data_IF_330864102458
#
_entry.id   IF_330864102458
#
_cell.length_a   1.000
_cell.length_b   1.000
_cell.length_c   1.000
_cell.angle_alpha   90.00
_cell.angle_beta   90.00
_cell.angle_gamma   90.00
#
_symmetry.space_group_name_H-M   'P 1'
#
loop_
_entity.id
_entity.type
_entity.pdbx_description
1 polymer ?
#
# COMPACT_ATOMS: atom_id res chain seq x y z
N UNK A 1 -2.18 5.18 -22.24
CA UNK A 1 -1.82 4.57 -21.46
C UNK A 1 -3.12 4.62 -20.28
N UNK A 2 -3.01 3.14 -19.93
CA UNK A 2 -4.01 3.04 -18.97
C UNK A 2 -3.85 3.16 -17.47
N UNK A 3 -4.20 3.23 -16.48
CA UNK A 3 -3.65 3.15 -15.18
C UNK A 3 -3.74 1.79 -14.98
N UNK A 4 -2.70 1.71 -13.80
CA UNK A 4 -1.82 0.22 -13.22
C UNK A 4 -3.11 -0.17 -12.49
N UNK A 5 -3.48 -1.48 -12.32
CA UNK A 5 -4.61 -2.63 -11.91
C UNK A 5 -4.77 -2.32 -10.38
N UNK A 6 -5.60 -2.06 -9.38
CA UNK A 6 -5.35 -2.24 -8.38
C UNK A 6 -4.75 -3.35 -7.54
N UNK A 7 -3.86 -3.04 -6.81
CA UNK A 7 -3.73 -4.24 -6.17
C UNK A 7 -4.43 -4.74 -5.08
N UNK A 8 -4.88 -5.83 -4.80
CA UNK A 8 -5.74 -6.37 -4.23
C UNK A 8 -5.29 -7.54 -2.80
N UNK A 9 -4.25 -7.37 -2.74
CA UNK A 9 -3.76 -8.57 -1.53
C UNK A 9 -2.43 -8.09 -0.97
N UNK A 10 -2.78 -7.03 -0.75
CA UNK A 10 -2.05 -6.19 0.54
C UNK A 10 -2.63 -6.74 1.81
N UNK A 11 -1.36 -7.56 2.83
CA UNK A 11 -1.81 -7.90 3.83
C UNK A 11 -0.83 -7.73 5.00
N UNK A 12 -1.41 -7.73 6.36
CA UNK A 12 -0.61 -7.31 7.26
C UNK A 12 -0.19 -8.59 7.77
N UNK A 13 1.70 -9.14 7.71
CA UNK A 13 2.32 -10.18 8.17
C UNK A 13 2.22 -10.62 9.36
N UNK A 14 2.94 -9.17 10.21
CA UNK A 14 3.21 -9.45 11.61
C UNK A 14 3.12 -7.86 11.75
N UNK A 15 3.16 -7.68 13.18
CA UNK A 15 2.65 -6.34 14.04
C UNK A 15 3.52 -6.37 15.49
N UNK A 16 3.25 -5.35 16.11
CA UNK A 16 3.94 -4.99 17.33
C UNK A 16 3.48 -4.12 17.90
N UNK A 17 3.72 -3.71 19.07
CA UNK A 17 3.40 -2.32 20.05
C UNK A 17 3.61 -1.15 19.10
N UNK A 18 4.58 -0.58 18.04
CA UNK A 18 4.53 0.11 17.26
C UNK A 18 5.13 0.64 16.17
N UNK A 19 4.77 -1.17 15.57
CA UNK A 19 5.48 -1.00 14.22
C UNK A 19 4.13 -2.40 13.42
N UNK A 20 3.98 -1.94 11.92
CA UNK A 20 3.34 -3.11 11.30
C UNK A 20 3.99 -3.81 10.13
N UNK A 21 4.49 -5.22 9.90
CA UNK A 21 4.89 -5.74 8.38
C UNK A 21 4.24 -5.65 7.45
N UNK A 22 4.08 -5.77 6.56
CA UNK A 22 2.97 -5.96 5.03
C UNK A 22 3.82 -6.09 4.48
N UNK A 23 2.83 -7.13 3.35
CA UNK A 23 3.45 -7.61 1.73
C UNK A 23 2.21 -7.55 0.95
N UNK A 24 2.59 -7.34 -0.16
CA UNK A 24 1.92 -7.02 -1.08
C UNK A 24 2.42 -7.60 -2.38
N UNK A 25 1.80 -7.84 -3.62
CA UNK A 25 2.71 -8.26 -4.94
C UNK A 25 2.70 -7.11 -6.32
N UNK A 26 3.59 -6.68 -6.37
CA UNK A 26 3.57 -5.38 -7.38
C UNK A 26 2.43 -5.41 -8.84
N UNK A 27 1.74 -4.60 -8.78
CA UNK A 27 1.24 -4.79 -9.99
C UNK A 27 1.86 -4.24 -11.29
N UNK A 28 1.42 -5.27 -12.11
CA UNK A 28 1.50 -4.76 -13.92
C UNK A 28 0.77 -3.57 -14.50
N UNK A 29 0.88 -2.92 -15.17
CA UNK A 29 0.67 -1.55 -15.88
C UNK A 29 -0.99 -2.92 -16.42
N UNK A 30 -0.95 -3.99 -17.46
CA UNK A 30 -2.13 -4.29 -18.06
C UNK A 30 -2.18 -5.34 -17.71
N UNK A 31 -2.26 -5.80 -16.64
CA UNK A 31 -2.29 -6.91 -16.22
C UNK A 31 -1.60 -8.51 -16.31
N UNK A 32 -0.21 -7.71 -16.46
CA UNK A 32 1.13 -8.28 -16.16
C UNK A 32 1.96 -7.74 -16.77
N UNK A 33 1.86 -7.10 -18.20
CA UNK A 33 2.88 -6.04 -18.10
C UNK A 33 3.08 -4.43 -18.45
N UNK A 34 4.37 -3.68 -17.65
CA UNK A 34 4.28 -2.69 -17.36
C UNK A 34 4.70 -2.50 -16.01
N UNK A 35 5.84 -1.08 -15.56
CA UNK A 35 6.19 -1.48 -14.40
C UNK A 35 5.81 -0.15 -13.33
N UNK A 36 5.26 -0.59 -12.88
CA UNK A 36 4.90 1.01 -11.63
C UNK A 36 5.52 1.37 -11.10
N UNK A 37 5.90 2.89 -11.56
CA UNK A 37 7.15 3.57 -11.29
C UNK A 37 6.93 4.14 -9.82
N UNK A 38 5.76 4.56 -8.77
CA UNK A 38 5.25 5.06 -7.77
C UNK A 38 4.26 4.37 -6.87
N UNK A 39 4.92 3.86 -5.56
CA UNK A 39 3.84 3.96 -4.69
C UNK A 39 3.11 4.71 -3.75
N UNK A 40 2.12 5.74 -3.48
CA UNK A 40 1.71 5.95 -2.70
C UNK A 40 1.36 5.41 -1.44
N UNK A 41 1.75 5.07 -0.47
CA UNK A 41 1.74 4.29 0.54
C UNK A 41 1.20 4.77 1.62
N UNK A 42 0.13 4.82 2.44
CA UNK A 42 -1.11 5.17 3.07
C UNK A 42 -1.41 4.54 4.64
N UNK A 43 -1.50 5.17 5.78
CA UNK A 43 -1.84 4.54 7.30
C UNK A 43 -2.74 5.36 7.72
N UNK A 44 -4.20 5.15 8.35
CA UNK A 44 -5.29 5.36 9.27
C UNK A 44 -5.87 4.84 10.39
N UNK A 45 -6.56 5.44 10.94
CA UNK A 45 -6.77 5.00 12.34
C UNK A 45 -8.43 4.69 11.57
N UNK A 46 -8.95 4.36 10.58
CA UNK A 46 -10.32 4.29 10.22
C UNK A 46 -10.24 3.74 8.46
N UNK A 47 -10.60 3.00 8.18
CA UNK A 47 -10.89 1.51 6.81
C UNK A 47 -10.97 3.01 5.71
N UNK A 48 -9.56 2.19 4.91
CA UNK A 48 -8.88 3.20 3.72
C UNK A 48 -9.87 2.56 2.43
N UNK A 49 -10.46 3.46 1.70
CA UNK A 49 -10.69 3.50 0.31
C UNK A 49 -10.82 4.81 -0.49
N UNK A 50 -11.26 3.67 -1.90
CA UNK A 50 -10.48 5.06 -3.07
C UNK A 50 -10.96 6.69 -2.60
N UNK A 51 -12.02 6.64 -1.75
CA UNK A 51 -13.06 7.98 -1.87
C UNK A 51 -12.64 8.91 -0.84
N UNK A 52 -11.65 8.39 0.53
CA UNK A 52 -11.31 8.92 1.09
C UNK A 52 -9.68 8.83 1.63
N UNK A 53 -8.78 7.96 0.51
CA UNK A 53 -7.42 7.62 0.34
C UNK A 53 -6.54 8.57 0.69
N UNK A 54 -6.92 10.43 0.38
CA UNK A 54 -6.24 11.23 0.15
C UNK A 54 -6.50 12.34 1.93
N UNK A 55 -7.54 11.78 2.81
CA UNK A 55 -7.51 11.80 3.88
C UNK A 55 -6.30 10.98 5.16
N UNK A 56 -5.79 9.76 4.62
CA UNK A 56 -4.93 9.08 5.08
C UNK A 56 -3.50 9.63 5.54
N UNK A 57 -2.67 9.17 6.53
CA UNK A 57 -1.31 9.95 6.74
C UNK A 57 -0.32 8.80 5.71
N UNK A 58 0.43 9.53 4.81
CA UNK A 58 1.57 9.32 4.08
C UNK A 58 2.85 8.69 5.00
N UNK A 59 2.95 7.43 4.31
CA UNK A 59 4.52 6.89 4.46
C UNK A 59 5.20 6.31 3.45
N UNK A 60 6.63 7.26 3.44
CA UNK A 60 7.43 6.78 2.54
C UNK A 60 7.78 5.85 2.42
N UNK A 61 8.04 5.25 1.30
CA UNK A 61 8.65 3.92 1.07
C UNK A 61 9.96 3.82 0.75
N UNK A 62 11.16 3.20 1.70
CA UNK A 62 12.40 3.05 0.68
C UNK A 62 12.76 2.60 -0.21
N UNK A 63 11.68 2.15 -1.31
CA UNK A 63 11.86 1.67 -2.73
C UNK A 63 11.12 2.03 -3.11
N UNK A 64 11.40 1.84 -4.56
CA UNK A 64 10.58 2.05 -5.56
C UNK A 64 9.58 0.60 -6.57
N UNK A 65 8.50 0.60 -6.78
CA UNK A 65 7.95 -0.82 -7.58
C UNK A 65 9.24 -1.54 -7.86
N UNK A 66 9.21 -2.82 -7.49
CA UNK A 66 9.76 -3.86 -8.21
C UNK A 66 9.33 -4.32 -9.91
N UNK A 67 9.51 -5.22 -10.63
CA UNK A 67 9.09 -5.47 -11.79
C UNK A 67 7.65 -6.50 -11.27
N UNK A 68 6.37 -6.24 -11.91
CA UNK A 68 4.96 -7.34 -11.65
C UNK A 68 5.29 -8.22 -11.33
N UNK A 69 4.42 -8.91 -10.35
CA UNK A 69 4.84 -10.30 -9.87
C UNK A 69 5.30 -10.39 -9.19
N UNK A 70 6.69 -9.30 -8.32
CA UNK A 70 7.20 -9.86 -7.52
C UNK A 70 6.69 -9.46 -6.22
N UNK A 71 7.02 -10.14 -5.19
CA UNK A 71 6.99 -9.87 -3.64
C UNK A 71 7.36 -8.45 -3.41
N UNK A 72 6.69 -7.59 -2.57
CA UNK A 72 7.23 -6.61 -2.21
C UNK A 72 6.80 -6.98 -0.71
N UNK A 73 7.35 -6.01 0.33
CA UNK A 73 7.23 -5.27 1.82
C UNK A 73 7.81 -4.15 2.49
N UNK A 74 7.35 -4.06 3.02
CA UNK A 74 7.32 -2.65 4.10
C UNK A 74 6.80 -2.99 5.53
N UNK A 75 7.86 -2.26 6.33
CA UNK A 75 7.55 -2.07 8.26
C UNK A 75 6.79 -0.61 8.39
N UNK A 76 5.75 -0.36 8.39
CA UNK A 76 5.34 0.56 9.12
C UNK A 76 5.85 0.84 10.44
N UNK A 77 6.49 2.21 10.90
CA UNK A 77 6.87 2.06 12.31
C UNK A 77 6.89 3.44 12.65
N UNK A 78 6.73 3.62 14.07
CA UNK A 78 6.32 4.90 15.19
C UNK A 78 4.57 4.63 15.34
N UNK A 79 4.38 3.70 15.05
CA UNK A 79 2.31 3.52 15.46
C UNK A 79 2.48 3.66 17.11
N UNK A 80 1.51 3.95 17.47
CA UNK A 80 0.89 4.05 18.56
C UNK A 80 0.37 2.54 18.87
N UNK A 81 0.64 2.24 20.46
CA UNK A 81 0.17 0.91 21.40
C UNK A 81 -1.39 0.53 21.36
N UNK A 82 -1.71 -0.40 21.22
CA UNK A 82 -3.36 -0.93 21.18
C UNK A 82 -4.16 0.09 20.53
N UNK A 83 -3.87 0.42 19.14
CA UNK A 83 -4.58 1.19 18.07
C UNK A 83 -5.13 0.96 17.11
N UNK A 84 -5.93 0.64 16.92
CA UNK A 84 -5.85 -0.01 15.18
C UNK A 84 -6.00 0.86 14.07
N UNK A 85 -4.94 0.19 13.40
CA UNK A 85 -4.03 0.63 11.94
C UNK A 85 -5.01 0.40 10.84
N UNK A 86 -5.07 1.07 9.66
CA UNK A 86 -5.44 0.91 8.51
C UNK A 86 -5.09 0.96 7.60
N UNK A 87 -4.18 0.12 6.69
CA UNK A 87 -3.20 0.38 5.60
C UNK A 87 -3.95 0.35 4.24
N UNK A 88 -3.50 1.03 3.41
CA UNK A 88 -3.79 0.88 1.81
C UNK A 88 -2.61 1.62 0.98
N UNK A 89 -2.55 1.33 -0.37
CA UNK A 89 -1.50 2.11 -1.62
C UNK A 89 -2.18 2.21 -2.42
N UNK A 90 -1.83 3.15 -3.48
CA UNK A 90 -1.64 3.45 -4.81
C UNK A 90 -0.64 3.21 -5.63
N UNK A 91 -0.45 2.27 -6.82
CA UNK A 91 0.38 2.51 -7.59
C UNK A 91 0.53 3.48 -9.17
N UNK A 92 1.25 4.10 -9.52
CA UNK A 92 1.21 4.98 -10.64
C UNK A 92 2.50 4.60 -11.83
N UNK A 93 1.63 4.87 -13.20
CA UNK A 93 2.93 4.66 -14.20
C UNK A 93 4.12 5.39 -14.43
N UNK A 94 4.61 5.67 -15.58
CA UNK A 94 5.83 7.12 -16.03
C UNK A 94 4.86 7.92 -16.24
N UNK A 95 3.39 8.02 -16.16
CA UNK A 95 2.92 9.21 -16.77
C UNK A 95 1.32 9.17 -15.88
N UNK A 96 1.97 10.18 -14.73
CA UNK A 96 1.26 9.65 -13.53
C UNK A 96 -0.43 9.60 -13.33
N UNK A 97 -0.78 8.20 -13.43
CA UNK A 97 -1.75 7.63 -14.23
C UNK A 97 -2.03 6.93 -12.40
N UNK A 98 -3.07 7.06 -11.76
CA UNK A 98 -2.88 6.53 -10.45
C UNK A 98 -4.12 5.44 -10.67
N UNK A 99 -3.92 4.34 -9.91
CA UNK A 99 -4.65 3.41 -9.36
C UNK A 99 -5.46 3.96 -8.42
N UNK A 100 -6.77 2.78 -8.32
CA UNK A 100 -7.28 2.80 -7.58
C UNK A 100 -7.07 2.04 -6.27
N UNK A 101 -7.28 2.83 -4.83
CA UNK A 101 -6.59 2.37 -4.07
C UNK A 101 -7.13 0.99 -3.80
N UNK A 102 -5.81 -0.07 -3.11
CA UNK A 102 -5.86 -1.17 -2.80
C UNK A 102 -6.55 -1.35 -1.37
N UNK A 103 -7.05 -2.87 -1.20
CA UNK A 103 -7.37 -3.57 -0.12
C UNK A 103 -6.95 -2.71 0.92
N UNK A 104 -7.71 -2.44 2.32
CA UNK A 104 -7.51 -2.19 3.30
C UNK A 104 -7.47 -2.85 4.52
N UNK A 105 -5.90 -4.06 4.60
CA UNK A 105 -6.28 -4.69 5.87
C UNK A 105 -5.91 -3.63 7.27
N UNK A 106 -6.19 -4.17 8.35
CA UNK A 106 -6.04 -4.00 9.49
C UNK A 106 -5.79 -4.54 10.69
N UNK A 107 -4.94 -3.91 11.90
CA UNK A 107 -3.94 -4.43 12.81
C UNK A 107 -4.59 -3.55 13.92
N UNK A 108 -4.58 -4.09 15.27
CA UNK A 108 -4.59 -3.27 16.63
C UNK A 108 -3.26 -3.75 16.94
N UNK A 109 -2.44 -2.73 17.46
CA UNK A 109 -0.83 -2.72 18.17
C UNK A 109 -1.07 -3.12 19.05
N UNK A 110 0.20 -4.22 19.79
CA UNK A 110 -0.17 -5.00 20.99
C UNK A 110 0.07 -3.94 21.96
#
# INVERSE_FOLDING_TARGET
MASPIRITNLTVIAHGANWAALQWTAPGDDGTAGLATWYDFRYAQFAITSDNFDAADHYELPFFPHTAGQGEGAMVVGLSSGVIYWFALKTSDEVPNWSDASNSPSVTTE
#
